data_IF_347597459062
#
_entry.id   IF_347597459062
#
_cell.length_a   1.000
_cell.length_b   1.000
_cell.length_c   1.000
_cell.angle_alpha   90.00
_cell.angle_beta   90.00
_cell.angle_gamma   90.00
#
_symmetry.space_group_name_H-M   'P 1'
#
loop_
_entity.id
_entity.type
_entity.pdbx_description
1 polymer ?
#
# COMPACT_ATOMS: atom_id res chain seq x y z
N UNK A 1 -5.02 -32.25 21.91
CA UNK A 1 -4.25 -30.49 22.20
C UNK A 1 -4.29 -30.03 20.77
N UNK A 2 -5.71 -29.71 20.00
CA UNK A 2 -5.37 -28.66 19.19
C UNK A 2 -6.25 -27.58 19.40
N UNK A 3 -4.88 -26.96 19.95
CA UNK A 3 -5.71 -25.73 20.26
C UNK A 3 -5.61 -24.36 19.14
N UNK A 4 -6.64 -24.86 18.23
CA UNK A 4 -6.98 -23.93 16.98
C UNK A 4 -7.22 -22.48 17.95
N UNK A 5 -6.24 -21.84 17.76
CA UNK A 5 -6.64 -20.39 17.97
C UNK A 5 -7.09 -19.83 16.57
N UNK A 6 -7.96 -18.60 16.71
CA UNK A 6 -8.72 -18.23 15.32
C UNK A 6 -7.79 -17.94 14.71
N UNK A 7 -7.61 -18.81 13.57
CA UNK A 7 -6.76 -17.97 12.30
C UNK A 7 -7.12 -16.85 12.19
N UNK A 8 -6.78 -15.46 12.16
CA UNK A 8 -6.68 -14.35 11.79
C UNK A 8 -7.34 -14.51 10.08
N UNK A 9 -8.04 -13.46 9.65
CA UNK A 9 -8.51 -13.80 8.13
C UNK A 9 -7.52 -13.51 7.30
N UNK A 10 -7.13 -14.27 6.36
CA UNK A 10 -5.52 -13.43 5.34
C UNK A 10 -6.11 -12.30 4.90
N UNK A 11 -5.09 -11.52 4.78
CA UNK A 11 -5.23 -10.36 4.45
C UNK A 11 -5.75 -10.07 2.68
N UNK A 12 -7.04 -9.59 2.31
CA UNK A 12 -7.03 -9.87 0.66
C UNK A 12 -6.57 -8.57 0.24
N UNK A 13 -6.04 -8.27 -1.22
CA UNK A 13 -6.27 -7.40 -2.01
C UNK A 13 -7.49 -6.41 -1.88
N UNK A 14 -6.88 -4.63 -1.62
CA UNK A 14 -7.65 -3.93 -1.68
C UNK A 14 -8.48 -3.66 -3.37
N UNK A 15 -9.86 -3.78 -3.55
CA UNK A 15 -10.65 -3.82 -4.78
C UNK A 15 -9.78 -2.97 -6.00
N UNK A 16 -9.46 -1.95 -5.42
CA UNK A 16 -8.87 -0.64 -6.38
C UNK A 16 -7.90 0.08 -5.60
N UNK A 17 -6.55 0.37 -6.33
CA UNK A 17 -5.72 1.54 -5.80
C UNK A 17 -6.70 2.80 -5.35
N UNK A 18 -6.59 3.23 -3.96
CA UNK A 18 -7.05 4.44 -3.71
C UNK A 18 -6.82 5.93 -3.97
N UNK A 19 -6.86 6.65 -4.26
CA UNK A 19 -7.00 8.25 -4.67
C UNK A 19 -5.51 8.25 -4.61
N UNK A 20 -4.86 8.46 -3.41
CA UNK A 20 -3.98 8.96 -2.66
C UNK A 20 -2.75 7.87 -2.99
N UNK A 21 -2.87 7.02 -3.70
CA UNK A 21 -1.76 5.71 -3.59
C UNK A 21 -0.61 6.54 -4.49
N UNK A 22 0.83 5.90 -4.10
CA UNK A 22 2.12 6.40 -4.52
C UNK A 22 2.11 5.90 -6.00
N UNK A 23 1.62 5.02 -5.99
CA UNK A 23 1.66 4.30 -7.52
C UNK A 23 0.61 4.04 -8.41
N UNK A 24 -0.14 5.49 -8.28
CA UNK A 24 -1.27 5.50 -9.27
C UNK A 24 -0.94 6.60 -11.00
N UNK A 25 -0.68 6.93 -11.99
CA UNK A 25 -0.02 7.68 -12.28
C UNK A 25 -0.69 9.15 -12.00
N UNK A 26 -1.96 8.79 -11.91
CA UNK A 26 -2.59 10.27 -11.66
C UNK A 26 -3.09 11.08 -10.46
N UNK A 27 -2.27 10.27 -9.37
CA UNK A 27 -1.82 10.74 -7.99
C UNK A 27 -1.13 12.44 -8.23
N UNK A 28 -1.23 13.16 -7.50
CA UNK A 28 -0.48 14.08 -7.22
C UNK A 28 0.98 14.19 -6.86
N UNK A 29 1.93 14.68 -7.39
CA UNK A 29 3.07 14.42 -6.54
C UNK A 29 2.68 15.37 -5.23
N UNK A 30 4.10 14.88 -4.13
CA UNK A 30 4.34 15.62 -2.60
C UNK A 30 3.37 15.42 -1.86
N UNK A 31 2.30 14.37 -1.87
CA UNK A 31 1.18 13.44 -0.56
C UNK A 31 1.70 12.95 0.29
N UNK A 32 2.80 12.09 0.23
CA UNK A 32 3.68 11.37 1.23
C UNK A 32 4.78 11.78 1.87
N UNK A 33 5.45 11.39 2.66
CA UNK A 33 6.39 12.32 3.03
C UNK A 33 7.88 11.24 2.44
N UNK A 34 8.78 11.86 2.38
CA UNK A 34 10.01 11.45 1.12
C UNK A 34 10.51 10.14 1.69
N UNK A 35 10.37 9.75 3.10
CA UNK A 35 11.19 8.72 3.58
C UNK A 35 9.72 7.19 3.15
N UNK A 36 8.54 7.59 2.94
CA UNK A 36 7.38 6.69 2.31
C UNK A 36 8.22 6.66 0.33
N UNK A 37 8.58 7.49 -0.30
CA UNK A 37 8.92 7.04 -1.40
C UNK A 37 10.14 6.37 -1.65
N UNK A 38 10.80 6.87 -0.60
CA UNK A 38 12.50 5.91 -0.08
C UNK A 38 11.83 4.79 -0.17
N UNK A 39 10.91 4.00 0.26
CA UNK A 39 10.32 2.37 0.34
C UNK A 39 10.49 2.26 -1.06
N UNK A 40 9.88 2.63 -1.46
CA UNK A 40 8.94 1.92 -3.04
C UNK A 40 10.19 1.45 -4.41
N UNK A 41 10.99 1.94 -4.40
CA UNK A 41 12.29 1.50 -5.30
C UNK A 41 12.64 -0.16 -4.90
N UNK A 42 12.54 -0.54 -3.16
CA UNK A 42 13.75 -1.80 -2.84
C UNK A 42 12.59 -2.71 -3.50
N UNK A 43 11.44 -2.79 -3.97
CA UNK A 43 10.50 -3.97 -4.04
C UNK A 43 10.80 -3.81 -5.72
N UNK A 44 11.93 -3.27 -6.76
CA UNK A 44 12.12 -3.61 -8.09
C UNK A 44 13.24 -4.30 -8.21
N UNK A 45 13.88 -4.46 -6.59
CA UNK A 45 14.94 -5.39 -6.56
C UNK A 45 14.51 -6.53 -7.58
N UNK A 46 15.90 -7.74 -7.63
CA UNK A 46 15.77 -9.30 -7.86
C UNK A 46 15.20 -9.70 -6.42
N UNK A 47 13.98 -11.15 -6.51
CA UNK A 47 13.09 -11.62 -5.37
C UNK A 47 14.10 -11.67 -4.42
N UNK A 48 15.58 -12.02 -4.06
CA UNK A 48 16.40 -12.16 -3.39
C UNK A 48 16.51 -11.42 -2.27
N UNK A 49 16.76 -10.09 -2.84
CA UNK A 49 16.99 -8.69 -2.57
C UNK A 49 15.96 -7.95 -2.18
N UNK A 50 14.36 -8.02 -2.16
CA UNK A 50 13.26 -7.04 -1.69
C UNK A 50 13.12 -7.45 -0.89
N UNK A 51 12.25 -6.55 -0.03
CA UNK A 51 11.93 -6.64 1.72
C UNK A 51 10.84 -7.58 1.55
N UNK A 52 10.79 -8.26 3.24
CA UNK A 52 9.89 -9.15 2.91
C UNK A 52 8.35 -8.64 3.89
N UNK A 53 8.37 -7.20 3.85
CA UNK A 53 7.28 -6.29 4.57
C UNK A 53 6.24 -6.24 3.34
N UNK A 54 5.16 -6.62 3.78
CA UNK A 54 3.47 -6.15 2.71
C UNK A 54 3.25 -5.14 2.80
N UNK A 55 3.06 -4.18 1.79
CA UNK A 55 2.22 -2.71 1.79
C UNK A 55 1.20 -3.04 1.78
N UNK A 56 0.41 -2.63 3.37
CA UNK A 56 -1.20 -2.42 3.35
C UNK A 56 -1.48 -1.51 2.78
N UNK A 57 -2.87 -1.00 2.51
CA UNK A 57 -3.40 -0.11 2.38
C UNK A 57 -4.05 0.82 3.66
N UNK A 58 -3.28 2.24 3.08
CA UNK A 58 -3.88 3.02 4.55
C UNK A 58 -4.75 3.95 4.27
N UNK A 59 -5.55 3.61 3.58
CA UNK A 59 -7.41 3.81 3.58
C UNK A 59 -7.97 2.72 4.90
N UNK A 60 -7.71 1.43 4.60
CA UNK A 60 -8.14 0.28 4.89
C UNK A 60 -7.20 -0.78 5.61
N UNK A 61 -6.97 -0.76 6.46
CA UNK A 61 -5.88 -1.62 6.74
C UNK A 61 -6.12 -2.99 6.97
N UNK A 62 -6.82 -3.89 6.99
CA UNK A 62 -7.24 -4.89 6.60
C UNK A 62 -7.13 -5.50 5.39
N UNK A 63 -6.47 -4.61 4.31
CA UNK A 63 -6.35 -4.82 2.71
C UNK A 63 -4.73 -4.80 2.48
N UNK A 64 -4.07 -5.72 1.59
CA UNK A 64 -2.99 -5.04 0.83
C UNK A 64 -3.26 -4.34 -0.18
N UNK A 65 -2.06 -3.12 -0.53
CA UNK A 65 -2.11 -2.31 -1.13
C UNK A 65 -2.12 -2.54 -2.56
N UNK A 66 -3.63 -2.34 -2.95
CA UNK A 66 -3.83 -2.18 -5.02
C UNK A 66 -2.68 -1.59 -5.81
N UNK A 67 -1.94 -0.75 -5.12
CA UNK A 67 -1.51 -0.33 -6.19
C UNK A 67 0.11 -0.82 -6.01
N UNK A 68 0.63 -1.08 -5.45
CA UNK A 68 1.77 -1.86 -4.94
C UNK A 68 1.69 -3.16 -5.49
N UNK A 69 0.51 -3.92 -5.42
CA UNK A 69 0.24 -5.49 -6.11
C UNK A 69 0.10 -5.33 -8.01
N UNK A 70 -0.61 -4.23 -7.90
CA UNK A 70 -1.08 -3.80 -9.47
C UNK A 70 0.43 -3.48 -10.01
N UNK A 71 1.24 -2.62 -9.38
CA UNK A 71 2.14 -1.96 -10.27
C UNK A 71 3.60 -3.02 -11.40
N UNK A 72 3.61 -4.45 -10.72
CA UNK A 72 4.23 -5.09 -11.51
C UNK A 72 3.62 -6.82 -11.24
N UNK A 73 3.91 -8.06 -12.14
CA UNK A 73 3.34 -9.13 -11.74
C UNK A 73 3.56 -9.33 -9.81
N UNK A 74 2.60 -9.59 -9.34
CA UNK A 74 2.82 -9.98 -7.70
C UNK A 74 3.24 -11.03 -7.65
N UNK A 75 3.24 -11.85 -8.47
CA UNK A 75 4.05 -13.21 -7.68
C UNK A 75 5.60 -12.70 -8.32
N UNK A 76 5.95 -12.10 -8.52
CA UNK A 76 7.22 -11.82 -8.74
C UNK A 76 8.17 -10.66 -7.14
N UNK A 77 6.81 -10.65 -6.13
CA UNK A 77 7.06 -9.49 -4.91
C UNK A 77 6.88 -10.75 -4.00
N UNK A 78 8.64 -11.09 -3.49
CA UNK A 78 9.11 -11.56 -2.66
C UNK A 78 7.76 -11.66 -1.14
N UNK A 79 7.27 -10.74 -0.58
CA UNK A 79 6.57 -10.17 0.31
C UNK A 79 5.48 -10.98 0.03
N UNK A 80 5.01 -10.86 -1.34
CA UNK A 80 3.59 -11.66 -1.72
C UNK A 80 3.83 -13.40 -1.32
N UNK A 81 4.78 -13.86 -1.81
CA UNK A 81 5.23 -15.12 -1.93
C UNK A 81 5.05 -15.18 -0.60
N UNK A 82 5.78 -14.84 0.26
CA UNK A 82 6.28 -15.66 1.91
C UNK A 82 4.93 -14.93 2.28
N UNK A 83 4.18 -14.00 2.13
CA UNK A 83 2.30 -13.81 2.47
C UNK A 83 1.91 -15.28 2.48
N UNK A 84 1.65 -15.47 1.40
CA UNK A 84 0.95 -16.54 0.88
C UNK A 84 1.18 -18.04 1.65
N UNK A 85 2.61 -18.20 1.76
CA UNK A 85 3.02 -19.30 1.88
C UNK A 85 2.40 -19.42 3.64
N UNK A 86 2.81 -18.46 4.45
CA UNK A 86 2.44 -18.36 5.87
C UNK A 86 1.34 -18.46 6.13
N UNK A 87 0.33 -18.27 5.13
CA UNK A 87 -1.11 -18.08 5.44
C UNK A 87 -1.58 -16.36 5.70
N UNK A 88 -0.91 -15.43 5.81
CA UNK A 88 -0.92 -14.13 6.09
C UNK A 88 -1.52 -13.09 4.62
N UNK A 89 -1.58 -13.43 3.85
CA UNK A 89 -2.00 -13.55 2.47
C UNK A 89 -2.84 -14.08 1.96
N UNK A 90 -3.92 -13.66 1.29
CA UNK A 90 -5.02 -14.54 0.58
C UNK A 90 -4.15 -15.03 -0.66
N UNK A 91 -4.57 -16.27 -1.54
CA UNK A 91 -3.74 -16.14 -2.76
C UNK A 91 -4.26 -15.20 -3.95
N UNK A 92 -5.48 -14.74 -3.85
CA UNK A 92 -5.72 -13.56 -4.52
C UNK A 92 -5.01 -12.71 -4.42
N UNK A 93 -4.01 -12.03 -3.57
CA UNK A 93 -2.88 -11.52 -3.75
C UNK A 93 -2.06 -12.24 -5.10
N UNK A 94 -1.73 -13.52 -5.23
CA UNK A 94 -0.68 -13.42 -6.50
C UNK A 94 -1.02 -12.91 -7.66
N UNK A 95 -2.26 -13.03 -8.23
CA UNK A 95 -3.16 -13.24 -9.24
C UNK A 95 -3.62 -11.58 -9.42
N UNK A 96 -3.56 -11.13 -8.56
CA UNK A 96 -4.19 -9.53 -8.59
C UNK A 96 -3.90 -8.82 -9.69
N UNK A 97 -4.58 -7.47 -10.36
CA UNK A 97 -4.74 -7.25 -11.39
C UNK A 97 -5.29 -6.00 -11.18
N UNK A 98 -4.98 -4.39 -12.09
CA UNK A 98 -5.79 -3.42 -11.81
C UNK A 98 -5.90 -3.11 -13.42
N UNK A 99 -7.05 -2.30 -13.68
CA UNK A 99 -7.43 -1.45 -14.29
C UNK A 99 -7.05 0.40 -14.05
N UNK A 100 -6.34 0.51 -13.06
CA UNK A 100 -6.23 2.02 -12.71
C UNK A 100 -4.68 1.98 -13.57
N UNK A 101 -4.27 2.46 -14.16
CA UNK A 101 -3.17 2.96 -14.93
C UNK A 101 -1.90 3.31 -13.03
N UNK A 102 -1.35 2.14 -13.34
CA UNK A 102 -0.37 2.64 -12.25
C UNK A 102 1.33 2.29 -13.22
N UNK A 103 2.43 3.19 -12.28
CA UNK A 103 3.72 3.77 -12.59
C UNK A 103 4.05 2.20 -12.47
N UNK A 104 5.27 2.09 -13.98
CA UNK A 104 5.61 0.59 -13.91
C UNK A 104 6.76 0.31 -13.10
N UNK A 105 7.21 0.95 -11.76
CA UNK A 105 8.18 0.59 -10.96
C UNK A 105 7.91 1.33 -9.94
N UNK A 106 7.91 0.16 -8.78
CA UNK A 106 8.54 1.78 -7.03
C UNK A 106 9.59 3.05 -7.73
N UNK A 107 10.47 2.92 -8.17
CA UNK A 107 11.54 4.04 -8.83
C UNK A 107 10.70 5.41 -9.75
N UNK A 108 9.64 4.80 -10.16
CA UNK A 108 9.05 5.58 -11.26
C UNK A 108 7.98 6.34 -10.05
N UNK A 109 7.24 5.72 -9.68
CA UNK A 109 6.22 6.31 -8.58
C UNK A 109 6.72 6.96 -7.39
N UNK A 110 8.09 6.59 -7.01
CA UNK A 110 8.71 7.53 -6.27
C UNK A 110 9.60 8.65 -6.56
N UNK A 111 9.95 8.92 -7.63
CA UNK A 111 10.48 9.77 -8.69
C UNK A 111 9.47 10.62 -9.03
N UNK A 112 8.45 10.42 -9.40
CA UNK A 112 7.27 11.34 -9.47
C UNK A 112 6.58 11.81 -7.88
N UNK A 113 6.89 10.78 -6.90
CA UNK A 113 6.37 11.65 -6.03
C UNK A 113 6.82 12.49 -5.05
N UNK A 114 8.29 12.29 -4.87
CA UNK A 114 9.08 13.53 -4.92
C UNK A 114 9.58 14.75 -5.11
N UNK A 115 8.69 14.65 -6.25
CA UNK A 115 9.15 16.15 -7.11
C UNK A 115 8.60 17.36 -6.33
N UNK A 116 7.45 17.17 -5.98
CA UNK A 116 6.79 18.41 -5.09
C UNK A 116 6.69 18.37 -3.76
N UNK A 117 7.44 17.59 -2.99
CA UNK A 117 7.04 17.32 -1.83
C UNK A 117 7.37 18.65 -0.94
N UNK A 118 8.45 19.34 -1.36
CA UNK A 118 8.70 20.53 -0.07
C UNK A 118 7.63 21.81 -1.09
N UNK A 119 7.09 21.72 -1.79
CA UNK A 119 6.36 22.67 -2.35
C UNK A 119 4.67 22.07 -3.23
N UNK A 120 3.92 21.19 -2.12
CA UNK A 120 2.75 20.61 -3.09
C UNK A 120 1.79 21.71 -3.59
N UNK A 121 1.22 21.06 -4.98
CA UNK A 121 0.12 21.43 -5.12
C UNK A 121 -1.25 21.71 -4.43
N UNK A 122 -2.22 22.55 -5.16
CA UNK A 122 -3.46 22.78 -4.09
C UNK A 122 -4.27 21.48 -4.20
N UNK A 123 -3.75 20.33 -4.97
CA UNK A 123 -4.52 19.46 -5.23
C UNK A 123 -4.18 18.07 -4.33
N UNK A 124 -2.70 17.93 -4.65
CA UNK A 124 -2.02 17.80 -3.48
C UNK A 124 -2.44 17.60 -1.82
N UNK A 125 -2.05 19.38 -1.25
CA UNK A 125 -2.46 19.88 0.16
C UNK A 125 -3.90 19.11 0.13
N UNK A 126 -4.62 19.54 -0.82
CA UNK A 126 -6.27 18.90 -0.09
C UNK A 126 -6.62 17.16 0.07
N UNK A 127 -5.61 16.94 -0.38
CA UNK A 127 -5.45 15.45 -0.34
C UNK A 127 -4.75 15.02 0.79
N UNK A 128 -3.29 15.54 1.43
CA UNK A 128 -2.71 15.48 2.74
C UNK A 128 -4.29 15.80 3.43
N UNK A 129 -4.92 17.24 3.57
CA UNK A 129 -5.60 17.18 4.45
C UNK A 129 -7.25 16.14 4.69
N UNK A 130 -7.18 15.22 3.68
CA UNK A 130 -8.64 14.38 3.38
C UNK A 130 -8.05 13.05 3.89
N UNK A 131 -6.89 12.84 4.43
CA UNK A 131 -5.94 11.82 5.04
C UNK A 131 -5.74 12.25 6.06
N UNK A 132 -5.37 13.22 6.97
CA UNK A 132 -5.14 13.68 8.24
C UNK A 132 -6.65 13.95 8.89
N UNK A 133 -7.60 14.25 8.32
CA UNK A 133 -8.60 14.04 9.00
C UNK A 133 -9.19 12.31 9.22
N UNK A 134 -9.24 11.17 7.63
CA UNK A 134 -9.75 10.16 7.94
C UNK A 134 -9.24 9.69 9.27
N UNK A 135 -7.60 9.71 9.05
CA UNK A 135 -7.00 8.75 10.51
C UNK A 135 -7.15 10.00 11.63
N UNK A 136 -7.30 10.85 11.89
CA UNK A 136 -8.31 11.25 13.19
C UNK A 136 -9.55 10.74 13.64
N UNK A 137 -10.77 10.87 12.69
CA UNK A 137 -11.57 10.01 12.84
C UNK A 137 -11.85 8.37 13.16
N UNK A 138 -10.74 7.59 12.39
CA UNK A 138 -10.36 6.52 12.85
C UNK A 138 -9.93 6.35 14.03
N UNK A 139 -9.06 7.03 14.52
CA UNK A 139 -8.28 7.04 16.37
C UNK A 139 -9.35 7.61 17.16
N UNK A 140 -10.15 7.95 16.80
CA UNK A 140 -11.38 8.62 17.42
C UNK A 140 -12.15 7.71 18.54
N UNK A 141 -12.54 6.75 17.08
CA UNK A 141 -13.48 5.52 16.96
C UNK A 141 -13.23 4.52 17.76
N UNK A 142 -11.70 4.17 17.70
CA UNK A 142 -10.56 3.23 18.34
C UNK A 142 -10.88 3.84 20.12
N UNK A 143 -10.79 4.98 20.17
CA UNK A 143 -10.91 5.11 21.78
C UNK A 143 -12.12 4.83 22.34
N UNK A 144 -12.98 5.36 21.64
CA UNK A 144 -14.56 5.06 22.20
C UNK A 144 -14.87 3.60 21.87
N UNK A 145 -14.65 2.65 21.99
CA UNK A 145 -14.89 1.34 21.70
C UNK A 145 -14.20 0.65 22.94
N UNK A 146 -13.09 1.11 23.71
CA UNK A 146 -12.56 1.03 24.86
C UNK A 146 -13.02 1.03 25.41
N UNK A 147 -13.92 1.74 25.60
CA UNK A 147 -14.89 2.32 27.30
C UNK A 147 -15.96 1.53 27.35
#
# INVERSE_FOLDING_TARGET
MTDQLPREEPIVPRSTPCASCPYRVNVPSGIWDADEYAKLPRYDADVPDQPTAVFLCHLDEGCACAGWLGHANPANLLAVRLGVLRHRLDPACLTYTSDVSLFPSGEAAAEHGRRDITHPSSQAAAAIDKLERLRHLASTDHDSAIQ
#
